data_IF_422633078249
#
_entry.id   IF_422633078249
#
_cell.length_a   1.000
_cell.length_b   1.000
_cell.length_c   1.000
_cell.angle_alpha   90.00
_cell.angle_beta   90.00
_cell.angle_gamma   90.00
#
_symmetry.space_group_name_H-M   'P 1'
#
loop_
_entity.id
_entity.type
_entity.pdbx_description
1 polymer ?
#
# COMPACT_ATOMS: atom_id res chain seq x y z
N UNK A 1 27.73 -0.76 14.87
CA UNK A 1 26.48 -0.11 14.95
C UNK A 1 25.43 -0.83 14.30
N UNK A 2 24.25 -0.83 14.67
CA UNK A 2 23.09 -1.73 14.08
C UNK A 2 23.07 -1.44 12.86
N UNK A 3 22.73 -2.46 12.23
CA UNK A 3 22.10 -2.43 11.02
C UNK A 3 21.21 -2.00 10.44
N UNK A 4 21.30 -0.76 9.30
CA UNK A 4 19.72 -0.43 9.28
C UNK A 4 18.92 -1.44 8.38
N UNK A 5 17.82 -1.36 9.10
CA UNK A 5 16.66 -2.19 8.10
C UNK A 5 16.02 -1.00 7.20
N UNK A 6 15.78 -2.59 6.42
CA UNK A 6 15.03 -1.83 4.77
C UNK A 6 13.92 -2.12 4.57
N UNK A 7 13.13 -0.95 4.76
CA UNK A 7 11.10 -1.02 4.53
C UNK A 7 11.30 -0.39 3.24
N UNK A 8 10.25 -1.97 2.52
CA UNK A 8 9.62 -2.06 1.11
C UNK A 8 8.55 -1.65 1.44
N UNK A 9 7.43 -0.95 0.77
CA UNK A 9 6.36 -0.96 0.46
C UNK A 9 5.53 -1.19 -1.59
N UNK A 10 5.17 -2.31 -1.50
CA UNK A 10 4.18 -2.63 -2.81
C UNK A 10 2.62 -2.01 -2.99
N UNK A 11 2.91 -1.10 -3.40
CA UNK A 11 1.40 -0.18 -3.32
C UNK A 11 0.80 -0.36 -4.54
N UNK A 12 -0.73 -0.06 -4.90
CA UNK A 12 -1.26 0.27 -6.26
C UNK A 12 -2.60 -0.54 -6.39
N UNK A 13 -2.85 -0.72 -7.59
CA UNK A 13 -4.32 -1.32 -8.06
C UNK A 13 -4.72 -2.64 -7.35
N UNK A 14 -5.66 -2.92 -6.97
CA UNK A 14 -6.46 -4.21 -6.04
C UNK A 14 -6.41 -5.14 -7.98
N UNK A 15 -5.98 -6.23 -7.84
CA UNK A 15 -5.91 -6.90 -9.21
C UNK A 15 -4.17 -6.69 -9.82
N UNK A 16 -3.55 -5.82 -9.67
CA UNK A 16 -2.37 -5.50 -10.13
C UNK A 16 -1.28 -6.87 -9.94
N UNK A 17 -1.37 -7.84 -8.95
CA UNK A 17 -0.33 -8.68 -8.74
C UNK A 17 0.78 -8.44 -7.71
N UNK A 18 -0.10 -7.07 -6.83
CA UNK A 18 1.00 -7.01 -5.59
C UNK A 18 0.94 -8.24 -4.62
N UNK A 19 0.09 -9.13 -4.77
CA UNK A 19 0.49 -10.27 -3.40
C UNK A 19 1.41 -11.55 -4.02
N UNK A 20 1.75 -11.70 -5.65
CA UNK A 20 2.64 -12.36 -6.26
C UNK A 20 3.99 -11.66 -6.00
N UNK A 21 4.18 -10.44 -6.19
CA UNK A 21 5.25 -9.93 -5.75
C UNK A 21 5.84 -9.62 -4.43
N UNK A 22 5.28 -9.68 -3.96
CA UNK A 22 5.21 -9.36 -2.17
C UNK A 22 6.13 -11.00 -2.00
N UNK A 23 5.01 -12.19 -2.39
CA UNK A 23 5.40 -13.58 -2.07
C UNK A 23 6.49 -13.44 -2.32
N UNK A 24 6.95 -13.43 -4.09
CA UNK A 24 8.22 -13.86 -4.95
C UNK A 24 9.65 -12.86 -4.38
N UNK A 25 9.19 -11.97 -4.19
CA UNK A 25 10.12 -10.71 -3.20
C UNK A 25 11.10 -11.20 -2.23
N UNK A 26 9.28 -11.76 -1.24
CA UNK A 26 9.95 -12.27 0.40
C UNK A 26 10.92 -13.26 -0.13
N UNK A 27 11.00 -14.49 -0.43
CA UNK A 27 11.21 -15.51 -0.78
C UNK A 27 12.69 -15.77 -1.59
N UNK A 28 12.73 -14.76 -2.62
CA UNK A 28 13.97 -14.46 -3.11
C UNK A 28 15.29 -13.97 -2.38
N UNK A 29 14.19 -12.89 -1.30
CA UNK A 29 15.40 -12.31 -0.14
C UNK A 29 15.69 -13.17 1.03
N UNK A 30 14.75 -13.76 1.42
CA UNK A 30 15.27 -15.10 1.81
C UNK A 30 16.51 -15.91 2.24
N UNK A 31 15.77 -17.09 0.69
CA UNK A 31 16.20 -17.94 0.57
C UNK A 31 18.04 -17.50 -0.17
N UNK A 32 17.84 -16.64 -1.58
CA UNK A 32 18.89 -16.78 -2.17
C UNK A 32 19.70 -15.63 -1.38
N UNK A 33 18.92 -14.46 -1.11
CA UNK A 33 20.18 -13.46 -0.02
C UNK A 33 20.07 -13.78 1.10
N UNK A 34 19.52 -14.89 1.75
CA UNK A 34 19.72 -15.21 3.51
C UNK A 34 19.48 -13.91 4.18
N UNK A 35 18.51 -13.18 4.00
CA UNK A 35 17.98 -11.70 4.79
C UNK A 35 16.77 -12.44 5.39
N UNK A 36 16.90 -11.63 6.76
CA UNK A 36 15.66 -12.07 7.63
C UNK A 36 14.53 -10.68 7.09
N UNK A 37 13.80 -11.63 6.82
CA UNK A 37 12.53 -10.71 6.16
C UNK A 37 11.31 -10.41 6.73
N UNK A 38 10.82 -9.85 7.03
CA UNK A 38 9.55 -9.41 7.67
C UNK A 38 8.37 -8.96 6.77
N UNK A 39 7.03 -9.69 6.25
CA UNK A 39 6.04 -9.34 5.82
C UNK A 39 4.99 -9.50 6.43
N UNK A 40 4.05 -8.21 5.87
CA UNK A 40 2.80 -7.46 6.17
C UNK A 40 2.17 -7.28 5.48
N UNK A 41 0.90 -6.92 5.52
CA UNK A 41 0.21 -6.27 4.84
C UNK A 41 -1.40 -5.61 5.33
N UNK A 42 -1.71 -4.40 4.31
CA UNK A 42 -2.73 -3.16 4.87
C UNK A 42 -3.94 -3.58 4.50
N UNK A 43 -5.51 -3.75 5.25
CA UNK A 43 -5.14 -3.48 6.51
C UNK A 43 -4.71 -4.47 7.48
N UNK A 44 -4.98 -4.63 8.17
CA UNK A 44 -4.47 -5.34 9.27
C UNK A 44 -5.86 -6.56 9.94
N UNK A 45 -5.54 -7.59 10.28
CA UNK A 45 -6.39 -8.17 10.79
C UNK A 45 -6.26 -8.05 11.93
N UNK A 46 -5.29 -8.04 12.38
CA UNK A 46 -4.77 -8.01 14.15
C UNK A 46 -5.73 -6.64 14.65
N UNK A 47 -5.85 -5.86 13.85
CA UNK A 47 -6.52 -4.92 14.56
C UNK A 47 -8.29 -4.96 14.29
N UNK A 48 -8.51 -6.07 14.18
CA UNK A 48 -10.06 -5.96 13.33
C UNK A 48 -10.46 -4.63 12.30
N UNK A 49 -9.61 -4.03 11.74
CA UNK A 49 -10.28 -2.99 10.77
C UNK A 49 -11.21 -3.55 9.98
N UNK A 50 -10.42 -4.57 8.86
CA UNK A 50 -11.17 -5.31 8.39
C UNK A 50 -12.23 -5.87 8.33
N UNK A 51 -12.52 -6.52 9.36
CA UNK A 51 -14.17 -6.91 9.73
C UNK A 51 -15.12 -5.08 10.22
N UNK A 52 -14.67 -3.98 10.59
CA UNK A 52 -15.54 -2.90 10.65
C UNK A 52 -15.66 -2.17 9.44
N UNK A 53 -14.38 -2.14 8.29
CA UNK A 53 -14.89 -1.52 7.13
C UNK A 53 -15.79 -2.16 6.78
N UNK A 54 -15.71 -3.60 6.67
CA UNK A 54 -16.52 -4.77 5.64
C UNK A 54 -17.97 -4.32 6.19
N UNK A 55 -18.53 -3.91 7.34
CA UNK A 55 -19.79 -3.20 8.07
C UNK A 55 -20.04 -1.87 7.58
N UNK A 56 -18.51 -1.41 7.82
CA UNK A 56 -19.34 0.45 7.72
C UNK A 56 -20.17 0.58 6.29
N UNK A 57 -20.93 1.46 6.11
CA UNK A 57 -21.44 2.15 5.19
C UNK A 57 -21.08 3.49 4.99
N UNK A 58 -20.54 4.13 5.77
CA UNK A 58 -20.00 5.68 5.55
C UNK A 58 -18.51 5.84 5.16
N UNK A 59 -18.41 6.31 4.08
CA UNK A 59 -17.01 6.44 3.39
C UNK A 59 -15.76 7.72 4.60
N UNK A 60 -16.62 8.43 5.57
CA UNK A 60 -16.01 9.08 7.07
C UNK A 60 -15.55 8.18 8.15
N UNK A 61 -16.36 6.96 8.36
CA UNK A 61 -15.73 6.00 9.02
C UNK A 61 -15.09 4.91 8.60
N UNK A 62 -15.06 4.52 7.13
CA UNK A 62 -14.05 3.80 6.27
C UNK A 62 -12.75 4.87 6.66
N UNK A 63 -12.34 5.89 6.55
CA UNK A 63 -11.32 6.77 6.41
C UNK A 63 -11.05 6.64 7.73
N UNK A 64 -11.46 7.47 8.80
CA UNK A 64 -11.33 6.67 10.50
C UNK A 64 -10.50 5.63 10.81
N UNK A 65 -11.07 4.56 9.79
CA UNK A 65 -11.06 3.59 10.35
C UNK A 65 -9.37 2.76 9.43
N UNK A 66 -9.18 3.26 8.33
CA UNK A 66 -7.91 3.54 7.63
C UNK A 66 -6.65 4.22 8.44
N UNK A 67 -6.79 5.05 9.04
CA UNK A 67 -6.23 6.04 9.71
C UNK A 67 -5.94 5.08 11.26
N UNK A 68 -6.89 5.16 11.85
CA UNK A 68 -6.38 3.68 12.97
C UNK A 68 -5.51 3.11 12.60
N UNK A 69 -5.70 2.50 11.75
CA UNK A 69 -4.95 1.04 11.00
C UNK A 69 -3.37 1.46 10.80
N UNK A 70 -3.56 2.55 10.08
CA UNK A 70 -2.71 3.76 9.58
C UNK A 70 -1.19 3.51 11.39
N UNK A 71 -2.01 3.99 12.03
CA UNK A 71 -1.32 5.12 13.11
C UNK A 71 -0.97 3.67 13.98
N UNK A 72 -2.11 2.31 14.23
CA UNK A 72 -1.36 1.35 14.82
C UNK A 72 -0.01 0.77 14.70
N UNK A 73 0.13 0.29 13.46
CA UNK A 73 0.39 0.15 12.42
C UNK A 73 2.40 1.38 12.24
N UNK A 74 2.29 2.52 11.99
CA UNK A 74 3.16 3.11 12.17
C UNK A 74 4.14 2.83 13.33
N UNK A 75 3.70 2.69 14.73
CA UNK A 75 4.49 2.74 15.98
C UNK A 75 4.68 1.69 15.71
N UNK A 76 4.28 0.36 15.84
CA UNK A 76 4.60 -1.05 15.37
C UNK A 76 5.82 -1.08 14.54
N UNK A 77 5.68 -0.37 13.12
CA UNK A 77 6.61 -0.77 12.37
C UNK A 77 7.50 0.33 12.67
N UNK A 78 7.78 1.43 13.29
CA UNK A 78 9.01 2.15 14.15
C UNK A 78 9.52 1.54 15.10
N UNK A 79 8.77 1.03 15.86
CA UNK A 79 9.62 0.18 16.96
C UNK A 79 10.29 -1.09 16.31
N UNK A 80 10.27 -1.83 15.01
CA UNK A 80 10.33 -2.63 14.79
C UNK A 80 11.62 -2.39 13.61
N UNK A 81 11.73 -1.45 13.40
CA UNK A 81 12.72 -0.98 12.71
C UNK A 81 13.71 -0.15 13.74
N UNK A 82 13.84 -0.21 14.41
CA UNK A 82 14.52 0.45 15.21
C UNK A 82 15.20 -0.83 16.39
N UNK A 83 14.56 -1.66 16.05
CA UNK A 83 14.87 -3.36 16.60
C UNK A 83 15.99 -3.61 16.07
N UNK A 84 16.16 -3.44 14.77
CA UNK A 84 16.99 -4.39 13.86
C UNK A 84 17.22 -5.72 13.62
N UNK A 85 15.78 -6.28 14.01
CA UNK A 85 15.72 -7.64 14.43
C UNK A 85 15.68 -7.95 12.73
N UNK A 86 15.30 -7.21 11.59
CA UNK A 86 14.95 -7.82 10.41
C UNK A 86 16.13 -6.87 9.57
N UNK A 87 16.40 -7.79 8.63
CA UNK A 87 16.84 -6.91 7.32
C UNK A 87 16.62 -5.74 6.50
N UNK A 88 15.34 -6.54 5.98
CA UNK A 88 14.30 -5.92 5.36
C UNK A 88 12.45 -6.37 5.77
N UNK A 89 11.99 -5.09 5.79
CA UNK A 89 10.40 -5.37 5.80
C UNK A 89 9.95 -4.87 4.85
N UNK A 90 8.75 -5.58 4.48
CA UNK A 90 8.18 -6.12 3.01
C UNK A 90 6.47 -5.67 3.42
N UNK A 91 5.94 -4.48 2.75
CA UNK A 91 4.37 -4.60 3.54
C UNK A 91 4.17 -4.65 2.16
N UNK A 92 2.63 -5.10 1.86
CA UNK A 92 1.69 -5.19 0.97
C UNK A 92 0.99 -4.00 1.07
N UNK A 93 0.35 -3.03 0.34
CA UNK A 93 -0.09 -1.73 0.51
C UNK A 93 0.90 -0.55 1.64
N UNK A 94 0.85 0.39 1.67
CA UNK A 94 0.99 1.42 2.77
C UNK A 94 0.06 2.29 2.47
N UNK A 95 1.23 3.58 3.37
CA UNK A 95 0.28 4.65 3.57
C UNK A 95 -0.02 5.51 2.65
N UNK A 96 0.41 6.00 1.24
CA UNK A 96 -0.28 5.77 0.39
C UNK A 96 -1.61 5.49 -0.27
N UNK A 97 -1.97 4.26 0.33
CA UNK A 97 -3.00 3.81 -0.13
C UNK A 97 -4.44 4.25 0.30
N UNK A 98 -4.17 5.12 1.59
CA UNK A 98 -5.06 5.81 2.24
C UNK A 98 -5.38 7.25 1.33
N UNK A 99 -4.47 7.35 0.91
CA UNK A 99 -4.46 8.42 -0.14
C UNK A 99 -5.72 8.88 -1.69
N UNK A 100 -4.67 7.39 -2.03
CA UNK A 100 -5.53 6.78 -3.44
C UNK A 100 -7.20 6.20 -2.88
N UNK A 101 -7.47 6.00 -1.57
CA UNK A 101 -8.63 5.16 -1.77
C UNK A 101 -9.75 6.44 -1.07
N UNK A 102 -9.29 7.30 -0.70
CA UNK A 102 -9.77 8.46 -0.11
C UNK A 102 -9.96 9.23 -1.26
N UNK A 103 -9.24 9.56 -2.14
CA UNK A 103 -9.49 9.93 -3.00
C UNK A 103 -10.52 9.85 -4.14
N UNK A 104 -10.77 8.48 -4.49
CA UNK A 104 -11.63 7.48 -5.21
C UNK A 104 -12.68 7.83 -4.22
N UNK A 105 -12.76 8.10 -2.81
CA UNK A 105 -14.13 8.08 -2.27
C UNK A 105 -14.64 9.95 -2.11
N UNK A 106 -13.62 10.48 -2.86
CA UNK A 106 -14.02 11.79 -2.62
C UNK A 106 -13.57 13.29 -1.69
N UNK A 107 -12.63 12.80 -0.85
CA UNK A 107 -11.78 13.68 0.02
C UNK A 107 -10.47 14.26 -0.44
N UNK A 108 -10.30 15.44 -0.32
CA UNK A 108 -8.89 15.96 -0.40
C UNK A 108 -7.39 15.24 -0.03
N UNK A 109 -6.51 15.71 -0.42
CA UNK A 109 -5.30 15.07 0.16
C UNK A 109 -4.90 15.75 1.33
N UNK A 110 -4.96 16.93 1.47
CA UNK A 110 -4.71 17.51 2.69
C UNK A 110 -5.50 17.20 4.08
N UNK A 111 -7.06 16.76 3.51
CA UNK A 111 -7.05 16.06 4.62
C UNK A 111 -7.44 14.72 5.36
N UNK A 112 -6.78 13.74 4.25
CA UNK A 112 -6.25 12.53 4.29
C UNK A 112 -4.48 12.88 5.21
N UNK A 113 -3.88 13.73 4.73
CA UNK A 113 -2.80 14.23 5.71
C UNK A 113 -2.83 14.21 7.08
N UNK A 114 -3.98 15.05 7.06
CA UNK A 114 -4.32 15.84 8.54
C UNK A 114 -5.13 14.50 9.52
N UNK A 115 -5.78 13.54 8.68
CA UNK A 115 -6.25 12.80 9.72
C UNK A 115 -5.22 11.78 9.90
N UNK A 116 -4.11 11.10 9.43
CA UNK A 116 -3.36 10.37 9.71
C UNK A 116 -2.53 10.77 10.46
N UNK A 117 -2.46 12.35 10.11
CA UNK A 117 -0.73 12.94 11.27
C UNK A 117 0.56 11.91 10.14
N UNK A 118 0.62 12.17 8.37
CA UNK A 118 1.51 11.45 8.10
C UNK A 118 3.03 11.86 8.29
N UNK A 119 3.09 12.86 8.72
CA UNK A 119 4.44 13.59 8.94
C UNK A 119 5.07 12.67 10.15
N UNK A 120 4.48 12.26 11.28
CA UNK A 120 4.37 11.93 12.17
C UNK A 120 4.93 9.98 11.90
N UNK A 121 4.64 9.19 10.64
CA UNK A 121 4.74 8.29 10.50
C UNK A 121 6.18 7.62 9.55
N UNK A 122 6.32 6.62 10.05
CA UNK A 122 7.98 6.11 9.09
C UNK A 122 7.42 6.36 7.74
N UNK A 123 8.94 6.62 7.01
CA UNK A 123 9.08 6.89 5.41
C UNK A 123 10.00 5.44 5.19
N UNK A 124 9.05 5.05 4.33
CA UNK A 124 9.64 3.92 3.64
C UNK A 124 11.00 4.59 2.70
N UNK A 125 11.76 3.45 2.23
CA UNK A 125 13.13 3.72 1.60
C UNK A 125 12.97 3.30 0.22
N UNK A 126 11.96 2.26 -0.57
CA UNK A 126 11.90 1.89 -1.57
C UNK A 126 10.39 1.89 -1.45
N UNK A 127 9.36 2.38 -2.53
CA UNK A 127 8.06 2.47 -2.95
C UNK A 127 7.81 1.97 -4.18
N UNK A 128 7.09 0.27 -4.52
CA UNK A 128 7.08 -0.29 -5.92
C UNK A 128 5.32 0.12 -6.07
N UNK A 129 5.35 0.63 -7.12
CA UNK A 129 3.87 1.20 -7.81
C UNK A 129 3.55 0.10 -8.30
N UNK A 130 3.15 -0.28 -8.25
CA UNK A 130 2.05 -1.48 -9.30
C UNK A 130 0.93 -1.72 -9.89
N UNK A 131 0.41 -1.42 -11.46
CA UNK A 131 -0.16 -0.67 -11.87
C UNK A 131 -1.13 -1.70 -12.85
N UNK A 132 -1.88 -1.87 -13.38
CA UNK A 132 -2.80 -2.48 -14.74
C UNK A 132 -3.94 -1.77 -15.05
N UNK A 133 -4.24 -2.01 -16.21
CA UNK A 133 -5.95 -1.81 -16.82
C UNK A 133 -6.78 -1.99 -15.97
N UNK A 134 -7.99 -1.01 -15.74
CA UNK A 134 -8.72 -1.42 -15.06
C UNK A 134 -9.66 -3.02 -14.90
N UNK A 135 -10.07 -3.01 -16.39
CA UNK A 135 -10.30 -4.01 -16.70
C UNK A 135 -9.44 -5.35 -16.48
N UNK A 136 -8.45 -5.51 -16.73
CA UNK A 136 -7.73 -6.48 -16.11
C UNK A 136 -7.30 -6.90 -15.13
N UNK A 137 -7.23 -5.57 -14.13
CA UNK A 137 -7.67 -5.57 -12.63
C UNK A 137 -8.60 -6.39 -12.10
N UNK A 138 -9.70 -5.90 -12.54
CA UNK A 138 -11.18 -6.20 -12.39
C UNK A 138 -11.25 -8.26 -13.02
N UNK A 139 -11.16 -8.34 -14.00
CA UNK A 139 -11.10 -9.47 -14.58
C UNK A 139 -10.20 -10.97 -13.68
N UNK A 140 -9.19 -10.07 -12.64
CA UNK A 140 -8.40 -11.04 -12.17
C UNK A 140 -8.97 -11.21 -10.29
N UNK A 141 -9.70 -10.35 -10.01
CA UNK A 141 -10.08 -10.32 -9.00
C UNK A 141 -12.10 -10.67 -8.59
N UNK A 142 -12.59 -10.04 -9.88
CA UNK A 142 -14.13 -10.62 -9.82
C UNK A 142 -15.09 -12.06 -9.31
N UNK A 143 -13.97 -13.04 -9.02
CA UNK A 143 -14.23 -14.31 -8.72
C UNK A 143 -13.50 -14.86 -6.94
N UNK A 144 -12.82 -13.67 -6.86
CA UNK A 144 -12.40 -13.65 -5.37
C UNK A 144 -13.20 -13.53 -3.86
N UNK A 145 -13.60 -15.13 -3.39
CA UNK A 145 -14.07 -14.85 -2.65
C UNK A 145 -14.20 -14.44 -1.18
N UNK A 146 -12.66 -13.69 -1.09
CA UNK A 146 -12.50 -12.85 -0.40
C UNK A 146 -13.04 -11.09 -0.59
N UNK A 147 -13.63 -10.83 -1.52
CA UNK A 147 -13.70 -9.50 -2.09
C UNK A 147 -13.86 -8.78 -1.64
N UNK A 148 -13.82 -7.62 -0.79
CA UNK A 148 -14.06 -6.30 -0.49
C UNK A 148 -14.99 -5.82 -0.95
N UNK A 149 -15.98 -4.85 -0.25
CA UNK A 149 -16.63 -3.80 -0.52
C UNK A 149 -15.93 -2.69 -1.92
N UNK A 150 -14.71 -2.82 -1.95
CA UNK A 150 -14.09 -1.87 -2.86
C UNK A 150 -14.07 -2.40 -4.22
N UNK A 151 -14.41 -3.77 -4.32
CA UNK A 151 -13.43 -4.39 -5.50
C UNK A 151 -15.08 -4.69 -6.74
N UNK A 152 -15.20 -3.04 -7.16
CA UNK A 152 -16.34 -3.48 -7.88
C UNK A 152 -15.60 -2.37 -8.99
N UNK A 153 -16.53 -2.90 -10.25
CA UNK A 153 -15.90 -1.51 -11.60
C UNK A 153 -15.57 -0.86 -11.98
N UNK A 154 -17.06 0.23 -10.76
CA UNK A 154 -16.44 1.82 -10.86
C UNK A 154 -15.54 1.92 -9.70
N UNK A 155 -15.38 1.52 -9.10
CA UNK A 155 -13.99 1.78 -7.88
C UNK A 155 -12.88 1.56 -8.54
N UNK A 156 -12.49 0.58 -8.93
CA UNK A 156 -11.35 -0.07 -9.64
C UNK A 156 -10.98 0.64 -10.60
N UNK A 157 -11.44 1.08 -12.06
CA UNK A 157 -11.71 2.37 -12.63
C UNK A 157 -10.96 3.45 -12.09
N UNK A 158 -12.04 4.20 -10.99
CA UNK A 158 -11.54 5.09 -10.45
C UNK A 158 -10.44 5.09 -9.92
N UNK A 159 -9.64 4.28 -8.89
CA UNK A 159 -8.38 3.69 -8.36
C UNK A 159 -7.10 3.86 -9.14
N UNK A 160 -7.60 2.98 -10.40
CA UNK A 160 -6.65 3.28 -11.32
C UNK A 160 -6.62 4.63 -11.85
N UNK A 161 -7.02 5.15 -12.00
CA UNK A 161 -6.89 6.88 -12.25
C UNK A 161 -6.42 7.58 -10.65
N UNK A 162 -6.73 7.36 -9.53
CA UNK A 162 -5.90 7.87 -9.00
C UNK A 162 -4.86 7.32 -8.60
N UNK A 163 -4.38 6.08 -8.50
CA UNK A 163 -2.71 5.01 -8.37
C UNK A 163 -2.00 6.09 -9.29
N UNK A 164 -2.11 6.14 -10.69
CA UNK A 164 -1.42 6.51 -11.60
C UNK A 164 -1.11 8.27 -11.58
N UNK A 165 -1.93 8.93 -10.74
CA UNK A 165 -2.10 10.28 -10.73
C UNK A 165 -1.03 10.69 -9.12
N UNK A 166 -1.75 9.91 -8.40
CA UNK A 166 -0.05 9.44 -6.88
C UNK A 166 0.42 9.68 -7.52
N UNK A 167 1.07 8.67 -7.96
CA UNK A 167 2.62 7.90 -8.89
C UNK A 167 3.53 9.27 -9.04
N UNK A 168 2.58 9.80 -10.43
CA UNK A 168 2.87 11.38 -10.81
C UNK A 168 3.53 12.20 -9.86
N UNK A 169 2.62 12.46 -9.23
CA UNK A 169 2.63 13.87 -8.21
C UNK A 169 3.92 13.38 -7.11
N UNK A 170 3.96 11.98 -6.85
CA UNK A 170 4.98 11.69 -5.97
C UNK A 170 6.09 11.55 -6.53
N UNK A 171 6.54 11.08 -7.63
CA UNK A 171 7.90 11.42 -8.53
C UNK A 171 7.72 12.88 -8.89
N UNK A 172 6.94 13.39 -9.56
CA UNK A 172 7.19 14.94 -9.42
C UNK A 172 7.65 15.95 -8.14
N UNK A 173 6.92 15.27 -7.46
CA UNK A 173 7.73 16.39 -6.08
C UNK A 173 6.49 17.54 -6.23
N UNK A 174 5.42 17.61 -6.91
CA UNK A 174 4.27 18.72 -7.48
C UNK A 174 3.73 19.09 -6.21
N UNK A 175 2.80 18.01 -5.40
CA UNK A 175 1.93 18.13 -4.19
C UNK A 175 2.43 17.94 -2.88
N UNK A 176 2.18 18.72 -2.19
CA UNK A 176 3.22 18.77 -0.87
C UNK A 176 2.40 18.15 0.47
N UNK A 177 0.73 17.59 0.14
CA UNK A 177 0.42 16.35 0.58
C UNK A 177 0.50 15.64 0.63
N UNK A 178 1.93 15.14 -0.37
CA UNK A 178 2.32 13.54 -0.78
C UNK A 178 3.94 14.14 -0.58
N UNK A 179 4.09 14.72 0.11
CA UNK A 179 6.07 15.42 0.26
C UNK A 179 6.18 14.36 1.30
N UNK A 180 5.99 13.49 2.24
CA UNK A 180 6.00 12.10 2.93
C UNK A 180 6.74 11.48 2.44
N UNK A 181 5.98 10.92 1.08
CA UNK A 181 6.47 9.86 0.06
C UNK A 181 7.58 10.01 -0.63
N UNK A 182 7.88 11.24 -1.27
CA UNK A 182 8.94 11.83 -2.62
C UNK A 182 10.20 11.15 -2.27
N UNK A 183 10.79 11.33 -0.65
CA UNK A 183 12.26 10.81 -0.64
C UNK A 183 12.27 9.10 -1.00
N UNK A 184 11.50 8.33 -1.18
CA UNK A 184 11.81 7.17 -1.33
C UNK A 184 11.95 6.85 -3.04
N UNK A 185 13.05 5.70 -3.27
CA UNK A 185 13.09 4.91 -4.60
C UNK A 185 11.42 4.65 -5.40
N UNK A 186 11.33 5.42 -5.79
CA UNK A 186 10.50 4.68 -6.45
C UNK A 186 10.33 4.33 -7.76
N UNK A 187 9.64 2.86 -7.73
CA UNK A 187 9.85 2.12 -9.04
C UNK A 187 8.01 1.37 -9.12
N UNK A 188 8.07 1.78 -10.61
CA UNK A 188 6.94 1.73 -11.06
C UNK A 188 6.95 0.30 -12.03
N UNK A 189 5.73 -0.08 -11.89
CA UNK A 189 5.38 -1.49 -12.62
C UNK A 189 4.09 -1.67 -13.56
N UNK A 190 3.86 -2.06 -14.41
CA UNK A 190 2.72 -2.12 -15.25
C UNK A 190 2.52 -3.43 -15.63
N UNK A 191 1.85 -4.32 -14.83
CA UNK A 191 1.47 -5.62 -14.97
C UNK A 191 0.21 -5.83 -16.67
N UNK A 192 -0.18 -4.94 -16.63
CA UNK A 192 -1.42 -5.15 -17.76
C UNK A 192 -1.29 -6.22 -18.63
N UNK A 193 -0.01 -6.48 -19.20
CA UNK A 193 0.51 -7.65 -20.11
C UNK A 193 0.76 -9.05 -19.54
N UNK A 194 1.39 -8.73 -17.84
CA UNK A 194 1.93 -10.07 -17.02
C UNK A 194 1.32 -11.32 -17.06
N UNK A 195 1.65 -12.62 -16.76
CA UNK A 195 1.02 -13.49 -16.37
C UNK A 195 1.42 -13.39 -14.46
N UNK A 196 1.01 -14.42 -14.05
CA UNK A 196 1.42 -13.97 -12.38
C UNK A 196 3.50 -14.78 -12.48
N UNK A 197 3.11 -15.27 -13.08
CA UNK A 197 4.98 -15.77 -13.13
C UNK A 197 6.06 -14.44 -13.54
N UNK A 198 5.38 -14.07 -14.15
CA UNK A 198 6.54 -12.58 -14.80
C UNK A 198 6.19 -11.61 -13.68
N UNK A 199 5.53 -11.50 -12.79
CA UNK A 199 5.10 -10.64 -11.52
C UNK A 199 6.38 -10.70 -10.75
#
# INVERSE_FOLDING_TARGET
MKKKTLWIVVTGLDGSGKTSLVDNLTSWMAEEKSLTVMRDRFPHDRYLVKDLLNKSKDRYTDRLLFALDNRLFGHELQETINSGEYDVIITQRGFLDSFVHGAVQGFSYSWISELNQIDDLPKCDIMIHMVCEARTAYSRICNDPDADKFEYPAYIDKQERETRKAYAEVVAGTNLDLEHFKNSKNIYIDSTQMSIEEV
#
